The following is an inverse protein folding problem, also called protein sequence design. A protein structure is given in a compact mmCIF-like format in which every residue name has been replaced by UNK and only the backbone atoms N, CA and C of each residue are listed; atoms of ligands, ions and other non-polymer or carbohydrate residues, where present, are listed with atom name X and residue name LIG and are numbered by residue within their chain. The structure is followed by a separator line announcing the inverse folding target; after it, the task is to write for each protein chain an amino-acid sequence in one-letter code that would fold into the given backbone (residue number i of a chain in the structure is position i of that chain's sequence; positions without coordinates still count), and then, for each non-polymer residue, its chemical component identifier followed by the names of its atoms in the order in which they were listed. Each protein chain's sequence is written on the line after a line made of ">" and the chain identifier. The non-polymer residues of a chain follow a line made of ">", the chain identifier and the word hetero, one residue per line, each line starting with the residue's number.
data_IF_133832075219
#
_entry.id   IF_133832075219
#
_cell.length_a   1.000
_cell.length_b   1.000
_cell.length_c   1.000
_cell.angle_alpha   90.00
_cell.angle_beta   90.00
_cell.angle_gamma   90.00
#
_symmetry.space_group_name_H-M   'P 1'
#
loop_
_entity.id
_entity.type
_entity.pdbx_description
1 polymer ?
#
# COMPACT_ATOMS: atom_id res chain seq x y z
N UNK A 1 9.99 15.21 11.07
CA UNK A 1 9.46 16.16 9.79
C UNK A 1 7.91 15.55 9.65
N UNK A 2 7.00 16.49 9.48
CA UNK A 2 6.26 16.20 9.20
C UNK A 2 5.75 15.79 7.66
N UNK A 3 5.00 15.16 7.34
CA UNK A 3 4.46 14.97 5.86
C UNK A 3 4.04 15.65 5.26
N UNK A 4 4.27 15.98 4.11
CA UNK A 4 3.49 17.32 2.90
C UNK A 4 3.08 16.61 1.88
N UNK A 5 1.42 16.17 1.61
CA UNK A 5 1.37 16.19 -0.13
C UNK A 5 0.87 17.29 -0.31
N UNK A 6 1.22 17.26 -1.85
CA UNK A 6 0.93 18.00 -2.67
C UNK A 6 -0.65 18.32 -3.26
N UNK A 7 -1.05 19.46 -3.42
CA UNK A 7 -2.10 19.40 -3.37
C UNK A 7 -3.23 18.95 -4.34
N UNK A 8 -2.21 18.17 -5.16
CA UNK A 8 -3.22 17.47 -6.47
C UNK A 8 -2.41 16.08 -6.67
N UNK A 9 -1.93 15.49 -5.50
CA UNK A 9 -0.79 13.92 -5.74
C UNK A 9 -1.78 13.26 -5.22
N UNK A 10 -2.45 12.26 -5.91
CA UNK A 10 -2.69 11.32 -4.96
C UNK A 10 -1.83 10.23 -4.59
N UNK A 11 -2.29 9.41 -3.23
CA UNK A 11 -1.10 8.70 -2.80
C UNK A 11 -2.10 7.08 -2.82
N UNK A 12 -1.12 6.44 -3.57
CA UNK A 12 -2.11 4.92 -3.75
C UNK A 12 -1.08 3.95 -2.93
N UNK A 13 -1.76 2.94 -1.95
CA UNK A 13 -0.53 2.66 -0.89
C UNK A 13 -1.52 1.11 -1.64
N UNK A 14 -0.40 -0.09 -1.67
CA UNK A 14 -0.86 -1.35 -1.88
C UNK A 14 -0.20 -2.14 -1.43
N UNK A 15 -0.94 -3.29 -0.16
CA UNK A 15 -0.39 -4.05 0.85
C UNK A 15 -0.24 -5.51 0.01
N UNK A 16 0.52 -6.22 0.41
CA UNK A 16 0.70 -7.90 -0.37
C UNK A 16 1.28 -8.65 0.69
N UNK A 17 1.14 -9.79 0.86
CA UNK A 17 1.44 -10.73 1.75
C UNK A 17 2.44 -11.78 0.69
N UNK A 18 2.89 -12.87 1.45
CA UNK A 18 3.77 -14.11 0.85
C UNK A 18 2.38 -15.11 0.66
N UNK A 19 2.78 -16.44 0.12
CA UNK A 19 1.73 -17.33 -0.18
C UNK A 19 1.04 -17.99 0.97
N UNK A 20 1.71 -18.11 2.39
CA UNK A 20 1.67 -18.57 3.69
C UNK A 20 -0.15 -18.33 4.10
N UNK A 21 -0.55 -19.21 4.23
CA UNK A 21 -2.41 -19.48 4.92
C UNK A 21 -2.83 -19.28 3.50
N UNK A 22 -4.18 -18.39 3.63
CA UNK A 22 -5.12 -18.54 2.69
C UNK A 22 -6.17 -17.54 2.36
N UNK A 23 -6.41 -17.18 1.03
CA UNK A 23 -6.75 -15.70 0.41
C UNK A 23 -7.85 -15.38 1.23
N UNK A 24 -8.31 -15.74 1.98
CA UNK A 24 -9.53 -14.98 3.45
C UNK A 24 -9.02 -14.74 4.05
N UNK A 25 -8.08 -15.14 4.80
CA UNK A 25 -6.69 -14.54 5.92
C UNK A 25 -5.95 -13.65 4.90
N UNK A 26 -5.35 -13.84 3.74
CA UNK A 26 -3.95 -12.69 2.83
C UNK A 26 -4.82 -11.80 2.53
N UNK A 27 -5.88 -11.76 2.11
CA UNK A 27 -6.90 -10.37 1.56
C UNK A 27 -7.23 -9.31 3.02
N UNK A 28 -7.75 -9.51 3.79
CA UNK A 28 -7.96 -8.52 4.94
C UNK A 28 -6.54 -8.24 5.30
N UNK A 29 -5.50 -8.91 5.46
CA UNK A 29 -4.23 -8.97 5.94
C UNK A 29 -3.60 -7.65 5.51
N UNK A 30 -3.44 -8.02 3.79
CA UNK A 30 -2.94 -7.14 2.95
C UNK A 30 -3.92 -5.50 2.62
N UNK A 31 -4.97 -5.57 3.09
CA UNK A 31 -5.92 -4.02 3.53
C UNK A 31 -5.18 -3.68 4.62
N UNK A 32 -5.24 -4.49 5.83
CA UNK A 32 -4.90 -3.69 6.80
C UNK A 32 -3.16 -3.51 6.81
N UNK A 33 -2.33 -3.84 6.01
CA UNK A 33 -1.28 -3.43 5.87
C UNK A 33 -1.41 -1.72 5.23
N UNK A 34 -1.79 -1.59 4.19
CA UNK A 34 -1.84 -0.73 2.91
C UNK A 34 -2.49 0.15 4.12
N UNK A 35 -3.94 0.12 5.48
CA UNK A 35 -4.68 1.33 6.20
C UNK A 35 -3.19 1.67 6.95
N UNK A 36 -2.97 0.51 7.11
CA UNK A 36 -1.48 1.05 9.00
C UNK A 36 -0.77 2.18 8.00
N UNK A 37 -0.23 1.83 7.01
CA UNK A 37 0.70 3.07 6.20
C UNK A 37 0.01 4.16 6.09
N UNK A 38 -1.17 4.30 5.58
CA UNK A 38 -2.61 5.52 5.27
C UNK A 38 -2.55 5.95 6.62
N UNK A 39 -2.27 5.26 7.73
CA UNK A 39 -2.89 6.26 9.08
C UNK A 39 -1.54 6.94 9.61
N UNK A 40 -0.23 6.28 9.03
CA UNK A 40 1.03 6.49 9.98
C UNK A 40 1.31 7.87 8.94
N UNK A 41 0.95 8.10 7.22
CA UNK A 41 1.18 9.13 7.08
C UNK A 41 0.11 10.33 7.42
N UNK A 42 -0.92 9.86 7.44
CA UNK A 42 -2.51 10.84 8.32
C UNK A 42 -1.61 11.38 9.43
N UNK A 43 -1.20 10.85 10.29
CA UNK A 43 -0.32 11.24 11.65
C UNK A 43 0.52 12.77 10.96
N UNK A 44 1.24 11.94 10.16
CA UNK A 44 2.31 13.24 9.79
C UNK A 44 1.85 14.38 8.74
N UNK A 45 0.89 14.58 8.50
CA UNK A 45 -0.18 15.39 7.72
C UNK A 45 -0.80 15.46 6.29
N UNK A 46 -0.56 14.15 6.12
CA UNK A 46 -1.09 13.70 5.14
C UNK A 46 -2.82 13.92 4.71
N UNK A 47 -3.27 14.17 3.20
CA UNK A 47 -4.61 14.60 3.25
C UNK A 47 -5.51 13.17 3.10
N UNK A 48 -6.15 12.47 3.98
CA UNK A 48 -6.81 11.41 3.93
C UNK A 48 -7.07 11.14 2.44
N UNK A 49 -8.02 12.09 2.05
CA UNK A 49 -9.21 12.65 1.04
C UNK A 49 -8.39 11.87 -0.28
N UNK A 50 -6.65 12.32 -0.07
CA UNK A 50 -6.16 12.36 -1.40
C UNK A 50 -5.27 10.33 -1.40
N UNK A 51 -5.90 9.97 -0.23
CA UNK A 51 -4.73 8.54 0.10
C UNK A 51 -5.87 7.58 -0.40
N UNK A 52 -5.93 6.60 -0.85
CA UNK A 52 -6.05 5.34 -1.86
C UNK A 52 -5.72 4.23 -0.83
N UNK A 53 -6.29 2.79 -0.77
CA UNK A 53 -5.53 1.92 0.16
C UNK A 53 -5.77 0.52 -0.86
N UNK A 54 -5.43 0.10 -1.07
CA UNK A 54 -5.66 -2.05 -1.88
C UNK A 54 -4.93 -2.86 -1.37
N UNK A 55 -5.64 -3.41 -0.97
CA UNK A 55 -4.97 -5.07 -0.44
C UNK A 55 -5.15 -6.21 -2.05
N UNK A 56 -4.10 -6.98 -2.11
CA UNK A 56 -3.60 -7.59 -3.10
C UNK A 56 -3.36 -8.89 -3.01
N UNK A 57 -3.18 -9.21 -1.71
CA UNK A 57 -2.97 -10.40 -0.71
C UNK A 57 -1.95 -11.31 -1.45
N UNK A 58 -1.69 -12.38 -1.92
CA UNK A 58 -0.15 -13.13 -1.94
C UNK A 58 -0.46 -12.99 -3.78
N UNK A 59 -0.86 -12.30 -4.24
CA UNK A 59 -1.61 -12.17 -6.09
C UNK A 59 -0.52 -11.77 -6.80
N UNK A 60 0.25 -10.83 -6.33
CA UNK A 60 1.73 -10.09 -7.10
C UNK A 60 2.60 -10.53 -6.52
N UNK A 61 3.19 -12.01 -6.44
CA UNK A 61 5.01 -11.89 -5.27
C UNK A 61 5.96 -11.23 -6.20
N UNK A 62 6.85 -10.63 -5.90
CA UNK A 62 7.63 -9.79 -6.42
C UNK A 62 9.44 -11.13 -6.01
N UNK A 63 8.71 -12.13 -5.46
CA UNK A 63 10.31 -13.12 -5.16
C UNK A 63 8.92 -14.59 -4.71
N UNK A 64 10.51 -15.61 -4.58
CA UNK A 64 9.87 -16.91 -4.51
C UNK A 64 9.50 -16.89 -2.97
N UNK A 65 8.14 -17.60 -3.42
CA UNK A 65 7.52 -18.20 -1.51
C UNK A 65 7.89 -19.60 -0.87
N UNK A 66 8.89 -20.15 -2.37
CA UNK A 66 9.67 -21.14 -1.61
C UNK A 66 10.89 -20.82 -0.54
N UNK A 67 11.05 -19.72 -0.20
CA UNK A 67 12.20 -19.30 0.47
C UNK A 67 11.91 -18.12 1.61
N UNK A 68 12.54 -18.68 2.63
CA UNK A 68 12.13 -17.34 3.79
C UNK A 68 12.28 -15.95 3.31
N UNK A 69 13.53 -16.17 2.66
CA UNK A 69 13.89 -14.63 2.33
C UNK A 69 12.71 -14.29 1.06
N UNK A 70 12.36 -14.64 0.26
CA UNK A 70 11.56 -14.58 -0.67
C UNK A 70 10.15 -14.35 -0.12
N UNK A 71 10.05 -14.95 0.82
CA UNK A 71 8.21 -14.45 1.66
C UNK A 71 9.02 -13.20 2.52
N UNK A 72 9.95 -12.91 2.63
CA UNK A 72 9.84 -11.77 3.30
C UNK A 72 9.79 -11.05 2.02
N UNK A 73 10.77 -10.94 1.33
CA UNK A 73 10.70 -9.86 -0.04
C UNK A 73 8.91 -9.27 -0.35
N UNK A 74 7.59 -10.82 -0.47
CA UNK A 74 6.58 -10.30 -0.72
C UNK A 74 5.56 -9.78 0.31
N UNK A 75 5.61 -10.26 1.56
CA UNK A 75 5.29 -8.91 2.58
C UNK A 75 5.99 -7.65 2.83
N UNK A 76 5.01 -7.06 1.64
CA UNK A 76 5.12 -5.37 1.98
C UNK A 76 4.00 -4.61 1.34
N UNK A 77 4.55 -3.65 1.43
CA UNK A 77 3.80 -2.25 1.40
C UNK A 77 4.64 -1.32 -0.11
N UNK A 78 3.56 -0.89 -1.71
CA UNK A 78 3.75 -0.78 -2.04
C UNK A 78 3.40 0.87 -2.33
N UNK A 79 4.10 1.93 -2.36
CA UNK A 79 3.51 3.40 -2.43
C UNK A 79 3.59 4.42 -3.73
N UNK A 80 2.73 4.42 -4.42
CA UNK A 80 2.71 4.93 -5.93
C UNK A 80 2.19 6.99 -5.12
N UNK A 81 2.74 7.43 -6.17
CA UNK A 81 2.30 9.07 -6.33
C UNK A 81 1.86 9.33 -7.51
N UNK A 82 0.82 9.83 -7.91
CA UNK A 82 -0.20 10.03 -9.05
C UNK A 82 -0.42 11.32 -8.75
N UNK A 83 0.10 12.30 -9.95
CA UNK A 83 -0.32 13.76 -9.59
C UNK A 83 -2.05 13.61 -10.45
N UNK A 84 -2.93 13.95 -9.85
CA UNK A 84 -4.12 14.40 -10.58
C UNK A 84 -4.44 14.91 -10.95
N UNK A 85 -5.41 14.81 -12.38
CA UNK A 85 -5.41 15.69 -13.36
C UNK A 85 -6.44 16.74 -12.97
N UNK A 86 -5.66 17.85 -13.23
CA UNK A 86 -6.52 19.28 -12.99
C UNK A 86 -7.29 19.97 -14.32
N UNK A 87 -8.33 20.32 -13.67
CA UNK A 87 -8.88 21.51 -14.85
C UNK A 87 -8.35 22.22 -16.31
N UNK A 88 -8.18 21.97 -17.10
CA UNK A 88 -7.66 23.04 -17.43
C UNK A 88 -8.40 24.36 -17.54
N UNK A 89 -7.71 25.61 -17.39
CA UNK A 89 -8.30 26.87 -17.29
C UNK A 89 -8.18 27.64 -18.96
#
# INVERSE_FOLDING_TARGET
>A
MLFRSQPNTEIYIIGHTDSTGTDAINNPLSVARANSVRDYLAVRGADTRLIRTEGRGSREPIASNATDSGRAANRRVEIFLAERAVAQR
#
